data_IF_242923883910
#
_entry.id   IF_242923883910
#
_cell.length_a   1.000
_cell.length_b   1.000
_cell.length_c   1.000
_cell.angle_alpha   90.00
_cell.angle_beta   90.00
_cell.angle_gamma   90.00
#
_symmetry.space_group_name_H-M   'P 1'
#
loop_
_entity.id
_entity.type
_entity.pdbx_description
1 polymer ?
#
# COMPACT_ATOMS: atom_id res chain seq x y z
N UNK A 1 9.16 -32.18 34.17
CA UNK A 1 9.11 -31.23 33.94
C UNK A 1 8.13 -30.65 32.59
N UNK A 2 7.02 -30.03 32.84
CA UNK A 2 6.30 -29.56 32.01
C UNK A 2 6.29 -29.03 30.88
N UNK A 3 6.38 -29.34 29.87
CA UNK A 3 6.50 -28.12 28.87
C UNK A 3 5.10 -27.24 28.72
N UNK A 4 6.10 -25.57 28.85
CA UNK A 4 4.72 -24.37 28.66
C UNK A 4 4.92 -24.21 27.26
N UNK A 5 3.92 -24.97 26.36
CA UNK A 5 4.03 -24.45 25.11
C UNK A 5 2.87 -23.49 25.05
N UNK A 6 3.68 -22.29 25.44
CA UNK A 6 2.55 -21.31 25.03
C UNK A 6 1.55 -21.14 24.09
N UNK A 7 0.75 -20.84 23.79
CA UNK A 7 -0.17 -20.82 22.22
C UNK A 7 0.22 -19.63 21.84
N UNK A 8 1.09 -20.05 20.91
CA UNK A 8 1.70 -19.32 19.52
C UNK A 8 -0.05 -18.07 19.06
N UNK A 9 -0.17 -17.45 19.84
CA UNK A 9 -1.38 -16.27 19.52
C UNK A 9 -0.24 -15.72 17.67
N UNK A 10 -1.29 -15.88 16.86
CA UNK A 10 -1.22 -15.63 15.58
C UNK A 10 -1.44 -14.38 15.75
N UNK A 11 -0.26 -12.91 16.02
CA UNK A 11 -0.54 -11.28 15.66
C UNK A 11 -1.85 -11.33 14.48
N UNK A 12 -2.64 -10.30 15.10
CA UNK A 12 -3.71 -9.73 14.31
C UNK A 12 -2.89 -8.88 13.25
N UNK A 13 -3.16 -9.02 12.10
CA UNK A 13 -2.87 -8.44 10.78
C UNK A 13 -4.39 -7.19 11.04
N UNK A 14 -3.31 -6.00 11.12
CA UNK A 14 -3.88 -4.89 11.49
C UNK A 14 -4.52 -4.08 10.31
N UNK A 15 -5.37 -3.79 9.89
CA UNK A 15 -5.52 -2.77 8.38
C UNK A 15 -5.84 -1.22 9.23
N UNK A 16 -5.95 -0.14 9.22
CA UNK A 16 -6.10 0.34 9.62
C UNK A 16 -6.86 2.01 8.42
N UNK A 17 -7.80 3.21 8.75
CA UNK A 17 -7.94 3.98 7.97
C UNK A 17 -7.29 5.29 8.52
N UNK A 18 -6.68 6.25 7.65
CA UNK A 18 -5.93 7.23 8.17
C UNK A 18 -6.45 8.11 9.23
N UNK A 19 -7.31 8.56 8.59
CA UNK A 19 -8.36 9.81 9.09
C UNK A 19 -9.45 9.30 10.03
N UNK A 20 -9.68 8.31 10.31
CA UNK A 20 -11.08 8.07 11.17
C UNK A 20 -10.71 8.04 12.36
N UNK A 21 -11.63 8.68 13.50
CA UNK A 21 -11.82 9.08 14.55
C UNK A 21 -11.78 7.82 15.52
N UNK A 22 -12.99 7.03 14.58
CA UNK A 22 -13.66 5.70 15.04
C UNK A 22 -13.01 4.64 15.15
N UNK A 23 -11.41 4.51 14.22
CA UNK A 23 -10.47 3.79 14.22
C UNK A 23 -9.22 3.94 15.31
N UNK A 24 -9.07 3.19 16.43
CA UNK A 24 -8.09 2.61 17.05
C UNK A 24 -6.76 3.20 17.26
N UNK A 25 -6.41 2.90 15.83
CA UNK A 25 -5.46 2.88 15.06
C UNK A 25 -4.71 4.09 13.53
N UNK A 26 -5.93 5.09 14.18
CA UNK A 26 -5.71 6.26 13.04
C UNK A 26 -4.74 7.15 14.29
N UNK A 27 -4.20 8.33 13.38
CA UNK A 27 -3.50 9.54 14.11
C UNK A 27 -4.89 10.20 14.47
N UNK A 28 -5.69 10.18 14.00
CA UNK A 28 -6.86 11.33 14.39
C UNK A 28 -7.64 11.22 15.66
N UNK A 29 -7.55 9.78 15.73
CA UNK A 29 -8.42 8.72 17.20
C UNK A 29 -7.82 8.81 18.43
N UNK A 30 -6.40 8.89 18.00
CA UNK A 30 -4.95 9.59 19.20
C UNK A 30 -5.31 10.89 19.57
N UNK A 31 -5.24 11.91 18.41
CA UNK A 31 -5.67 13.18 19.02
C UNK A 31 -6.70 13.33 19.58
N UNK A 32 -7.69 12.84 19.47
CA UNK A 32 -9.15 13.04 20.48
C UNK A 32 -9.40 12.27 21.37
N UNK A 33 -8.41 11.44 21.80
CA UNK A 33 -8.39 10.67 23.06
C UNK A 33 -7.15 11.58 23.79
N UNK A 34 -6.81 12.46 23.68
CA UNK A 34 -6.09 13.72 23.73
C UNK A 34 -3.82 13.43 24.01
N UNK A 35 -3.66 12.52 22.97
CA UNK A 35 -2.53 12.21 22.81
C UNK A 35 -1.96 13.52 22.49
N UNK A 36 -0.35 13.15 22.68
CA UNK A 36 0.50 14.60 21.96
C UNK A 36 1.64 13.50 21.71
N UNK A 37 1.69 14.13 20.13
CA UNK A 37 3.25 13.36 19.46
C UNK A 37 3.63 14.34 19.23
N UNK A 38 5.17 14.11 19.80
CA UNK A 38 6.48 14.99 19.28
C UNK A 38 7.30 14.32 18.67
N UNK A 39 7.85 14.39 17.30
CA UNK A 39 8.41 14.09 16.53
C UNK A 39 9.88 14.63 16.91
N UNK A 40 11.30 13.66 16.56
CA UNK A 40 12.13 13.49 16.50
C UNK A 40 13.23 13.41 16.04
N UNK A 41 12.42 13.15 14.40
CA UNK A 41 13.05 12.72 13.17
C UNK A 41 11.70 11.42 12.67
N UNK A 42 12.29 11.09 11.28
CA UNK A 42 11.68 9.88 10.95
C UNK A 42 11.41 8.61 11.43
N UNK A 43 10.73 7.84 12.32
CA UNK A 43 10.48 6.88 13.12
C UNK A 43 10.87 7.09 14.50
N UNK A 44 10.79 8.69 14.55
CA UNK A 44 11.05 8.60 16.46
C UNK A 44 10.23 10.08 16.76
N UNK A 45 9.90 9.16 17.76
CA UNK A 45 8.98 10.41 19.06
C UNK A 45 8.96 10.48 20.36
N UNK A 46 8.29 11.27 20.99
CA UNK A 46 7.80 11.31 21.83
C UNK A 46 6.24 11.45 22.02
N UNK A 47 5.60 10.18 22.72
CA UNK A 47 4.10 10.12 22.68
C UNK A 47 3.67 10.51 24.11
N UNK A 48 3.23 11.21 24.78
CA UNK A 48 2.22 11.85 25.98
C UNK A 48 1.06 11.68 25.67
N UNK A 49 0.30 11.24 27.03
CA UNK A 49 -0.69 10.31 27.00
C UNK A 49 -1.54 11.74 28.19
N UNK A 50 -3.10 11.79 27.91
CA UNK A 50 -3.44 13.03 28.89
C UNK A 50 -3.29 12.78 30.00
N UNK A 51 -3.04 11.85 30.93
CA UNK A 51 -2.53 11.25 32.11
C UNK A 51 -1.41 11.28 32.66
N UNK A 52 -0.27 11.92 31.64
CA UNK A 52 1.22 12.60 31.76
C UNK A 52 1.65 11.68 31.56
N UNK A 53 2.14 10.34 31.32
CA UNK A 53 2.45 8.95 30.97
C UNK A 53 2.90 9.51 29.64
N UNK A 54 4.21 9.54 29.71
CA UNK A 54 5.12 9.33 27.81
C UNK A 54 6.04 7.93 27.81
N UNK A 55 5.82 7.75 26.15
CA UNK A 55 6.61 6.43 25.87
C UNK A 55 7.31 7.38 24.51
N UNK A 56 8.37 6.73 24.53
CA UNK A 56 9.87 6.99 23.78
C UNK A 56 9.56 6.51 22.29
N UNK A 57 9.72 6.26 21.13
CA UNK A 57 9.80 5.38 20.10
C UNK A 57 11.23 6.22 19.41
N UNK A 58 11.90 5.12 19.03
CA UNK A 58 13.53 5.36 18.23
C UNK A 58 13.10 4.22 16.88
N UNK A 59 12.87 4.90 15.90
CA UNK A 59 13.40 4.05 14.56
C UNK A 59 12.28 3.05 14.56
N UNK A 60 10.92 3.36 14.83
CA UNK A 60 9.50 2.68 14.87
C UNK A 60 9.99 1.18 16.28
N UNK A 61 10.71 1.73 17.46
CA UNK A 61 10.96 0.66 18.21
C UNK A 61 9.85 1.57 19.37
N UNK A 62 8.75 1.35 20.22
CA UNK A 62 8.55 1.53 21.64
C UNK A 62 8.68 1.48 22.58
N UNK A 63 9.36 1.94 23.74
CA UNK A 63 9.24 1.57 24.79
C UNK A 63 8.30 0.80 25.77
N UNK A 64 6.76 1.15 25.58
CA UNK A 64 5.69 0.97 25.89
C UNK A 64 5.49 -0.68 26.88
N UNK A 65 4.45 -1.01 27.49
CA UNK A 65 4.35 -2.11 27.94
C UNK A 65 3.92 -3.25 26.57
N UNK A 66 3.43 -2.83 26.04
CA UNK A 66 2.83 -3.52 24.69
C UNK A 66 3.27 -4.23 23.97
N UNK A 67 4.66 -3.27 23.61
CA UNK A 67 5.96 -3.57 23.08
C UNK A 67 6.95 -4.35 23.76
N UNK A 68 7.55 -4.28 24.48
CA UNK A 68 8.14 -4.84 25.70
C UNK A 68 7.81 -6.20 25.79
N UNK A 69 6.43 -6.34 26.34
CA UNK A 69 5.72 -7.31 27.01
C UNK A 69 5.60 -8.67 26.01
N UNK A 70 4.79 -7.86 24.75
CA UNK A 70 4.64 -9.25 23.86
C UNK A 70 4.60 -9.00 22.46
N UNK A 71 6.05 -7.67 21.99
CA UNK A 71 6.34 -7.58 20.54
C UNK A 71 5.15 -6.55 20.25
N UNK A 72 3.73 -6.17 20.74
CA UNK A 72 3.25 -5.27 20.19
C UNK A 72 1.79 -6.19 19.63
N UNK A 73 1.01 -5.91 19.69
CA UNK A 73 -0.40 -6.41 19.49
C UNK A 73 -1.00 -6.20 18.38
N UNK A 74 -0.01 -5.74 17.29
CA UNK A 74 -0.62 -5.40 15.73
C UNK A 74 0.78 -6.07 14.92
N UNK A 75 0.28 -6.91 14.33
CA UNK A 75 1.60 -7.70 13.56
C UNK A 75 3.01 -7.53 13.98
N UNK A 76 3.31 -7.29 15.70
CA UNK A 76 4.50 -6.61 15.85
C UNK A 76 4.74 -5.67 16.47
N UNK A 77 3.77 -4.49 16.06
CA UNK A 77 3.81 -3.35 16.84
C UNK A 77 3.25 -2.74 17.31
N UNK A 78 3.56 -1.64 18.02
CA UNK A 78 2.03 -1.44 19.68
C UNK A 78 1.46 -0.15 18.65
N UNK A 79 0.35 0.39 18.96
CA UNK A 79 -0.20 1.31 18.49
C UNK A 79 0.65 2.98 18.09
N UNK A 80 1.23 2.87 19.29
CA UNK A 80 2.33 4.44 19.22
C UNK A 80 3.38 4.37 17.81
N UNK A 81 3.73 3.28 17.72
CA UNK A 81 4.48 2.46 16.56
C UNK A 81 3.30 3.04 14.94
N UNK A 82 2.35 2.64 15.14
CA UNK A 82 1.38 2.34 14.09
C UNK A 82 0.71 3.79 13.87
N UNK A 83 0.85 4.65 14.98
CA UNK A 83 0.59 6.12 14.97
C UNK A 83 1.84 7.04 14.27
N UNK A 84 2.83 6.76 14.84
CA UNK A 84 4.10 7.22 14.40
C UNK A 84 4.33 6.86 12.59
N UNK A 85 3.94 6.22 12.15
CA UNK A 85 4.29 5.66 10.79
C UNK A 85 3.38 6.27 9.86
N UNK A 86 2.51 7.45 10.39
CA UNK A 86 1.61 8.13 9.56
C UNK A 86 1.70 9.36 10.21
N UNK A 87 3.29 10.15 10.43
CA UNK A 87 3.45 11.23 10.58
C UNK A 87 4.75 10.60 9.94
N UNK A 88 5.39 12.23 9.98
CA UNK A 88 6.95 12.59 9.51
C UNK A 88 7.09 14.18 9.78
N UNK A 89 8.46 14.55 9.85
CA UNK A 89 8.84 15.54 9.84
C UNK A 89 8.77 15.97 8.72
N UNK A 90 8.56 17.31 8.61
CA UNK A 90 8.68 18.43 7.19
C UNK A 90 10.16 18.59 6.94
N UNK A 91 10.76 18.20 5.40
CA UNK A 91 11.88 18.48 5.40
C UNK A 91 12.31 20.04 5.19
N UNK A 92 11.06 20.72 4.52
CA UNK A 92 11.14 22.99 4.62
C UNK A 92 11.37 23.10 5.66
N UNK A 93 9.93 23.02 6.79
CA UNK A 93 9.96 24.03 7.87
C UNK A 93 9.92 23.36 9.05
N UNK A 94 10.56 22.05 9.17
CA UNK A 94 10.80 21.41 10.26
C UNK A 94 9.11 20.94 10.80
N UNK A 95 8.24 21.77 10.60
CA UNK A 95 6.96 21.01 11.47
C UNK A 95 6.46 19.50 11.05
N UNK A 96 5.38 18.97 11.54
CA UNK A 96 4.88 17.83 11.27
C UNK A 96 4.06 17.32 10.06
N UNK A 97 4.40 16.46 9.21
CA UNK A 97 2.94 16.24 7.89
C UNK A 97 2.80 15.01 8.69
N UNK A 98 1.31 14.81 8.33
CA UNK A 98 0.27 14.13 8.51
C UNK A 98 0.04 13.26 7.30
N UNK A 99 -0.39 11.70 6.88
CA UNK A 99 -0.81 11.04 6.23
C UNK A 99 -2.26 11.22 6.03
N UNK A 100 -2.85 11.62 4.83
CA UNK A 100 -3.90 11.71 4.32
C UNK A 100 -4.52 11.36 2.91
N UNK A 101 -5.38 10.96 2.69
CA UNK A 101 -6.24 11.05 1.14
C UNK A 101 -6.36 11.84 0.53
N UNK A 102 -5.77 12.08 -0.73
CA UNK A 102 -5.61 13.19 -2.05
C UNK A 102 -6.80 12.77 -3.32
N UNK A 103 -7.88 13.69 -3.62
CA UNK A 103 -8.47 13.21 -4.36
C UNK A 103 -7.50 14.06 -5.80
N UNK A 104 -6.98 13.26 -6.55
CA UNK A 104 -6.55 13.81 -8.02
C UNK A 104 -7.32 14.47 -8.86
N UNK A 105 -6.58 15.39 -9.72
CA UNK A 105 -7.65 15.79 -10.83
C UNK A 105 -8.00 14.90 -11.97
N UNK A 106 -7.95 13.71 -11.87
CA UNK A 106 -7.82 12.59 -12.27
C UNK A 106 -8.95 11.47 -11.72
N UNK A 107 -9.93 12.05 -10.80
CA UNK A 107 -10.71 11.56 -9.91
C UNK A 107 -10.16 9.91 -8.84
N UNK A 108 -8.95 10.15 -8.56
CA UNK A 108 -8.46 8.71 -8.28
C UNK A 108 -7.85 9.51 -6.80
N UNK A 109 -8.23 8.71 -5.79
CA UNK A 109 -7.70 9.29 -4.66
C UNK A 109 -6.37 8.07 -4.31
N UNK A 110 -5.68 9.15 -3.41
CA UNK A 110 -3.56 8.74 -3.04
C UNK A 110 -3.39 8.95 -2.09
N UNK A 111 -2.73 8.50 -1.59
CA UNK A 111 -2.22 8.92 0.31
C UNK A 111 -1.02 9.60 -0.15
N UNK A 112 -1.02 10.55 0.56
CA UNK A 112 0.36 11.69 0.64
C UNK A 112 0.28 12.08 2.04
N UNK A 113 1.34 12.56 2.54
CA UNK A 113 1.78 13.34 3.93
C UNK A 113 1.74 14.87 3.13
N UNK A 114 1.41 15.27 4.06
CA UNK A 114 0.92 17.09 4.00
C UNK A 114 1.36 17.60 5.24
N UNK A 115 1.95 18.81 5.12
CA UNK A 115 2.22 19.92 6.07
C UNK A 115 1.32 20.92 6.02
N UNK A 116 0.70 20.98 6.63
CA UNK A 116 -0.24 21.74 7.34
C UNK A 116 0.35 23.50 7.06
N UNK A 117 1.62 23.52 7.88
CA UNK A 117 2.30 25.01 8.20
C UNK A 117 2.66 25.49 6.71
N UNK A 118 3.67 25.14 5.53
CA UNK A 118 3.74 25.44 4.68
C UNK A 118 3.53 24.61 3.29
N UNK A 119 2.42 23.38 3.43
CA UNK A 119 2.18 23.21 2.49
C UNK A 119 2.45 22.02 1.43
N UNK A 120 3.96 21.55 1.98
CA UNK A 120 4.98 20.47 1.45
C UNK A 120 3.96 19.18 1.48
N UNK A 121 4.76 18.46 0.25
CA UNK A 121 3.57 16.85 0.46
C UNK A 121 4.25 16.10 -0.14
N UNK A 122 4.09 15.05 0.31
CA UNK A 122 4.99 13.70 -0.12
C UNK A 122 4.27 12.65 -0.59
N UNK A 123 4.50 11.59 -1.54
CA UNK A 123 3.31 10.57 -1.94
C UNK A 123 4.12 9.61 -0.49
N UNK A 124 2.64 8.69 -0.26
CA UNK A 124 3.20 7.91 0.53
C UNK A 124 3.99 6.50 0.53
N UNK A 125 3.64 6.04 -0.85
CA UNK A 125 4.66 5.03 -1.18
C UNK A 125 6.28 5.36 -1.46
N UNK A 126 6.27 6.35 -2.04
CA UNK A 126 7.81 7.05 -1.86
C UNK A 126 8.39 7.25 -0.76
N UNK A 127 7.42 7.57 0.55
CA UNK A 127 8.41 7.43 2.00
C UNK A 127 8.68 5.55 2.47
N UNK A 128 7.17 5.16 1.83
CA UNK A 128 7.52 3.78 2.14
C UNK A 128 8.99 3.13 1.56
N UNK A 129 8.98 3.61 0.37
CA UNK A 129 10.37 3.22 -0.35
C UNK A 129 11.52 3.38 0.54
N UNK A 130 11.31 4.88 0.71
CA UNK A 130 12.57 5.71 1.52
C UNK A 130 13.28 4.97 2.53
N UNK A 131 12.20 4.77 3.60
CA UNK A 131 12.10 4.10 4.80
C UNK A 131 12.61 2.67 4.54
N UNK A 132 12.34 2.00 3.61
CA UNK A 132 12.25 0.57 3.28
C UNK A 132 14.80 0.61 2.87
N UNK A 133 14.74 1.72 1.86
CA UNK A 133 16.38 1.93 1.65
C UNK A 133 17.12 1.89 2.40
N UNK A 134 16.37 2.88 4.00
CA UNK A 134 17.28 3.25 4.87
C UNK A 134 17.19 1.93 5.72
N UNK A 135 16.57 1.35 6.16
CA UNK A 135 16.35 0.02 7.00
C UNK A 135 17.47 -1.19 6.07
N UNK A 136 16.84 -1.50 4.53
CA UNK A 136 17.61 -2.75 3.87
C UNK A 136 18.78 -2.27 2.84
N UNK A 137 18.76 -1.22 3.12
CA UNK A 137 19.95 -0.99 1.47
C UNK A 137 19.07 -0.31 0.37
N UNK A 138 20.20 0.02 -0.48
CA UNK A 138 19.61 0.40 -1.76
C UNK A 138 18.72 -1.40 -2.74
N UNK A 139 17.90 -1.36 -2.73
CA UNK A 139 17.92 -2.75 -3.51
C UNK A 139 18.84 -2.86 -5.11
N UNK A 140 18.87 -4.34 -5.23
CA UNK A 140 19.53 -4.40 -6.42
C UNK A 140 19.22 -3.83 -7.70
N UNK A 141 19.63 -3.02 -8.50
CA UNK A 141 19.75 -2.82 -9.77
C UNK A 141 18.53 -4.25 -10.75
N UNK A 142 18.90 -5.25 -11.06
CA UNK A 142 18.79 -6.38 -11.42
C UNK A 142 17.51 -6.36 -11.14
N UNK A 143 16.50 -6.56 -9.49
CA UNK A 143 15.16 -6.64 -8.80
C UNK A 143 14.45 -5.34 -9.46
N UNK A 144 15.16 -4.31 -9.17
CA UNK A 144 14.45 -3.36 -9.58
C UNK A 144 14.01 -3.07 -11.11
N UNK A 145 14.77 -3.99 -11.90
CA UNK A 145 14.56 -3.68 -13.27
C UNK A 145 13.57 -5.13 -13.61
N UNK A 146 13.57 -6.00 -12.81
CA UNK A 146 12.28 -6.92 -12.95
C UNK A 146 11.35 -6.36 -12.54
N UNK A 147 11.47 -5.95 -11.25
CA UNK A 147 9.96 -5.12 -11.13
C UNK A 147 8.95 -4.08 -11.86
N UNK A 148 10.13 -3.25 -12.47
CA UNK A 148 9.67 -2.17 -13.09
C UNK A 148 8.84 -2.82 -14.79
N UNK A 149 9.83 -4.05 -15.36
CA UNK A 149 9.20 -5.17 -16.41
C UNK A 149 8.16 -5.25 -15.90
N UNK A 150 7.80 -6.13 -15.30
CA UNK A 150 6.45 -6.38 -14.53
C UNK A 150 5.05 -5.84 -14.11
N UNK A 151 5.31 -4.60 -13.88
CA UNK A 151 4.42 -3.25 -13.32
C UNK A 151 4.51 -2.97 -15.22
N UNK A 152 5.09 -2.50 -16.22
CA UNK A 152 5.09 -2.07 -17.34
C UNK A 152 4.28 -3.55 -18.07
N UNK A 153 4.94 -4.48 -17.94
CA UNK A 153 3.79 -5.86 -18.39
C UNK A 153 2.28 -5.79 -17.41
N UNK A 154 2.30 -5.74 -16.61
CA UNK A 154 0.72 -5.76 -16.10
C UNK A 154 -0.01 -4.23 -16.69
N UNK A 155 0.32 -3.09 -16.67
CA UNK A 155 -0.25 -2.05 -17.15
C UNK A 155 -0.32 -2.14 -18.44
N UNK A 156 0.15 -2.55 -19.20
CA UNK A 156 -0.24 -3.12 -20.68
C UNK A 156 -0.98 -3.97 -21.12
N UNK A 157 -0.76 -5.13 -20.51
CA UNK A 157 -1.57 -6.66 -20.71
C UNK A 157 -2.86 -6.38 -19.62
N UNK A 158 -3.09 -6.14 -18.61
CA UNK A 158 -4.12 -6.24 -17.63
C UNK A 158 -5.12 -4.61 -18.10
N UNK A 159 -4.83 -4.01 -18.91
CA UNK A 159 -5.93 -2.35 -18.83
C UNK A 159 -6.22 -3.13 -20.49
N UNK A 160 -5.42 -3.25 -21.31
CA UNK A 160 -5.50 -4.00 -22.56
C UNK A 160 -6.59 -5.18 -22.58
N UNK A 161 -6.65 -5.76 -21.53
CA UNK A 161 -7.42 -6.95 -21.58
C UNK A 161 -8.56 -6.28 -20.97
N UNK A 162 -8.74 -5.35 -20.22
CA UNK A 162 -9.82 -5.18 -19.18
C UNK A 162 -10.87 -4.12 -20.50
N UNK A 163 -10.22 -3.53 -21.42
CA UNK A 163 -11.11 -2.85 -22.44
C UNK A 163 -11.65 -3.71 -23.30
N UNK A 164 -10.70 -4.38 -24.03
CA UNK A 164 -11.40 -5.38 -24.99
C UNK A 164 -12.09 -6.13 -24.05
N UNK A 165 -12.29 -6.89 -23.03
CA UNK A 165 -13.57 -7.19 -22.35
C UNK A 165 -14.70 -6.69 -22.27
N UNK A 166 -14.21 -5.20 -21.82
CA UNK A 166 -15.57 -4.32 -21.59
C UNK A 166 -16.39 -4.01 -23.20
N UNK A 167 -15.32 -3.68 -23.89
CA UNK A 167 -15.89 -3.93 -25.34
C UNK A 167 -16.67 -5.20 -25.64
N UNK A 168 -16.32 -6.10 -25.48
CA UNK A 168 -16.71 -7.12 -26.16
C UNK A 168 -18.18 -7.90 -25.00
N UNK A 169 -18.05 -6.98 -24.12
CA UNK A 169 -19.57 -7.33 -23.27
C UNK A 169 -20.57 -6.39 -23.70
N UNK A 170 -20.66 -5.49 -24.17
CA UNK A 170 -21.47 -4.28 -24.85
C UNK A 170 -21.44 -4.63 -25.99
N UNK A 171 -20.96 -5.03 -27.03
CA UNK A 171 -20.65 -5.29 -28.76
C UNK A 171 -20.24 -6.74 -28.61
N UNK A 172 -20.59 -8.01 -28.43
CA UNK A 172 -20.73 -9.35 -29.04
C UNK A 172 -19.72 -9.57 -30.22
N UNK A 173 -20.50 -8.67 -31.26
CA UNK A 173 -20.77 -8.89 -32.61
C UNK A 173 -19.55 -8.02 -33.18
N UNK A 174 -18.05 -7.60 -32.37
CA UNK A 174 -17.25 -7.23 -32.99
C UNK A 174 -15.94 -8.40 -32.71
N UNK A 175 -16.13 -8.82 -31.77
CA UNK A 175 -15.15 -10.31 -31.93
C UNK A 175 -14.70 -10.97 -33.22
N UNK A 176 -15.03 -10.91 -34.12
CA UNK A 176 -13.72 -11.58 -35.01
C UNK A 176 -12.85 -10.09 -35.06
N UNK A 177 -13.80 -8.90 -35.44
CA UNK A 177 -12.75 -7.89 -35.75
C UNK A 177 -11.57 -7.55 -34.62
N UNK A 178 -12.39 -7.84 -33.61
CA UNK A 178 -11.13 -8.14 -32.21
C UNK A 178 -9.91 -8.91 -32.28
N UNK A 179 -10.26 -10.01 -32.57
CA UNK A 179 -8.89 -10.94 -32.74
C UNK A 179 -8.18 -10.56 -33.97
N UNK A 180 -8.76 -10.04 -34.93
CA UNK A 180 -7.70 -9.67 -35.78
C UNK A 180 -6.90 -8.44 -35.84
N UNK A 181 -7.26 -7.57 -35.05
CA UNK A 181 -6.91 -6.40 -34.39
C UNK A 181 -5.64 -7.00 -33.33
N UNK A 182 -6.03 -7.41 -32.72
CA UNK A 182 -5.29 -8.09 -31.36
C UNK A 182 -4.13 -8.78 -31.62
N UNK A 183 -4.39 -9.92 -32.89
CA UNK A 183 -3.19 -10.60 -33.58
C UNK A 183 -2.18 -9.61 -34.26
N UNK A 184 -2.61 -8.37 -34.74
CA UNK A 184 -1.60 -7.75 -35.94
C UNK A 184 -0.92 -6.98 -34.41
N UNK A 185 -1.75 -6.74 -33.86
CA UNK A 185 -0.88 -5.87 -32.36
C UNK A 185 -0.25 -6.89 -31.50
N UNK A 186 0.02 -8.35 -32.09
CA UNK A 186 1.16 -9.20 -31.47
C UNK A 186 0.67 -9.60 -30.35
N UNK A 187 -0.61 -9.47 -29.56
CA UNK A 187 -1.20 -9.96 -28.33
C UNK A 187 -2.09 -11.25 -29.05
N UNK A 188 -1.34 -12.02 -28.91
CA UNK A 188 -1.84 -13.36 -29.58
C UNK A 188 -2.32 -13.79 -28.31
N UNK A 189 -1.89 -13.89 -27.25
CA UNK A 189 -2.81 -14.62 -26.12
C UNK A 189 -4.01 -13.94 -26.06
N UNK A 190 -4.21 -12.91 -25.73
CA UNK A 190 -5.75 -11.66 -26.02
C UNK A 190 -6.81 -12.32 -26.94
N UNK A 191 -6.24 -12.72 -28.43
CA UNK A 191 -6.66 -12.69 -29.32
C UNK A 191 -7.33 -14.65 -29.43
N UNK A 192 -6.25 -15.21 -28.75
CA UNK A 192 -6.86 -16.73 -28.66
C UNK A 192 -7.73 -16.97 -27.54
N UNK A 193 -7.87 -16.00 -26.25
CA UNK A 193 -8.52 -16.06 -25.42
C UNK A 193 -10.17 -15.66 -26.04
N UNK A 194 -10.34 -14.63 -26.46
CA UNK A 194 -11.09 -13.77 -27.47
C UNK A 194 -11.92 -14.78 -28.54
N UNK A 195 -11.35 -15.21 -29.40
CA UNK A 195 -11.47 -16.40 -30.17
C UNK A 195 -12.18 -17.65 -29.65
N UNK A 196 -11.39 -17.96 -28.75
CA UNK A 196 -12.30 -19.00 -27.76
C UNK A 196 -13.28 -18.76 -27.29
N UNK A 197 -13.68 -17.93 -26.71
CA UNK A 197 -14.77 -17.23 -25.83
C UNK A 197 -16.07 -17.24 -26.45
N UNK A 198 -15.82 -16.83 -27.75
CA UNK A 198 -16.53 -16.35 -29.05
C UNK A 198 -16.79 -17.95 -29.65
N UNK A 199 -15.88 -18.75 -29.69
CA UNK A 199 -16.60 -19.76 -31.11
C UNK A 199 -15.95 -19.28 -31.71
N UNK A 200 -14.97 -18.26 -32.08
CA UNK A 200 -14.10 -18.43 -33.28
C UNK A 200 -12.87 -18.92 -33.86
N UNK A 201 -12.38 -19.92 -32.92
CA UNK A 201 -11.14 -20.63 -33.38
C UNK A 201 -11.66 -21.85 -34.42
N UNK A 202 -11.42 -21.62 -35.91
CA UNK A 202 -11.56 -22.87 -36.40
C UNK A 202 -11.34 -23.85 -35.84
N UNK A 203 -12.85 -24.70 -36.09
CA UNK A 203 -12.48 -26.16 -35.89
C UNK A 203 -11.29 -27.17 -36.75
N UNK A 204 -10.33 -27.63 -35.84
CA UNK A 204 -9.34 -28.40 -36.29
C UNK A 204 -10.02 -29.30 -36.07
N UNK A 205 -11.54 -29.23 -36.96
CA UNK A 205 -12.53 -31.18 -37.18
C UNK A 205 -11.40 -31.33 -38.59
N UNK A 206 -11.05 -32.68 -39.03
CA UNK A 206 -10.63 -33.62 -39.70
C UNK A 206 -10.48 -32.65 -40.66
N UNK A 207 -9.36 -33.19 -41.41
CA UNK A 207 -8.69 -33.87 -42.59
C UNK A 207 -7.47 -34.65 -42.15
N UNK A 208 -7.44 -36.07 -42.62
CA UNK A 208 -7.04 -37.55 -42.67
C UNK A 208 -5.21 -36.79 -42.82
#
# INVERSE_FOLDING_TARGET
>A
MIGNSSPQVKPKSATWTVDCKDDRLSIAHAMSEGYKIALNGDGSAEVLKGDGTAYHIHEFECDCPDKQGRGGSYAGHCKHEVWVSQLRPCDLCGGIMALGEFLTAFGKSVKRFECESCGNARDFDLVKGERRVKRYGKPNEQDAHKACQAAIYEARFRDADHYVWDALQVRPDIAPAMVERLSQAKMGRLADEVAGRYGLKAEAIAAD
#
